data_IF_746808982502
#
_entry.id   IF_746808982502
#
_cell.length_a   1.000
_cell.length_b   1.000
_cell.length_c   1.000
_cell.angle_alpha   90.00
_cell.angle_beta   90.00
_cell.angle_gamma   90.00
#
_symmetry.space_group_name_H-M   'P 1'
#
loop_
_entity.id
_entity.type
_entity.pdbx_description
1 polymer ?
#
# COMPACT_ATOMS: atom_id res chain seq x y z
N UNK A 1 50.30 -14.67 -45.73
CA UNK A 1 49.93 -15.98 -45.85
C UNK A 1 49.16 -16.35 -45.71
N UNK A 2 48.34 -17.14 -46.75
CA UNK A 2 48.07 -18.64 -46.88
C UNK A 2 46.82 -19.00 -45.95
N UNK A 3 45.70 -19.15 -46.93
CA UNK A 3 45.07 -20.30 -47.27
C UNK A 3 45.11 -21.47 -46.05
N UNK A 4 43.69 -22.11 -45.95
CA UNK A 4 42.49 -22.64 -46.85
C UNK A 4 41.21 -23.34 -46.01
N UNK A 5 40.21 -23.29 -47.16
CA UNK A 5 39.23 -24.02 -46.95
C UNK A 5 39.40 -25.68 -47.15
N UNK A 6 38.37 -26.41 -46.92
CA UNK A 6 37.70 -27.65 -47.46
C UNK A 6 36.43 -27.92 -46.65
N UNK A 7 35.68 -28.12 -47.16
CA UNK A 7 34.50 -28.52 -48.13
C UNK A 7 34.59 -30.28 -47.96
N UNK A 8 33.33 -30.46 -47.25
CA UNK A 8 32.42 -31.33 -47.81
C UNK A 8 31.89 -32.25 -48.44
N UNK A 9 31.39 -33.46 -47.80
CA UNK A 9 30.01 -34.26 -48.05
C UNK A 9 30.31 -35.78 -48.49
N UNK A 10 29.89 -36.36 -48.80
CA UNK A 10 28.46 -37.09 -47.72
C UNK A 10 28.10 -38.90 -47.48
N UNK A 11 27.02 -39.37 -47.48
CA UNK A 11 26.32 -40.73 -47.74
C UNK A 11 26.46 -41.88 -46.64
N UNK A 12 25.72 -42.22 -46.10
CA UNK A 12 24.45 -42.84 -46.55
C UNK A 12 23.27 -43.05 -45.35
N UNK A 13 22.32 -43.64 -45.96
CA UNK A 13 21.38 -44.31 -45.57
C UNK A 13 21.13 -45.18 -44.51
N UNK A 14 20.14 -45.76 -43.20
CA UNK A 14 19.04 -46.72 -42.82
C UNK A 14 18.01 -46.47 -41.85
N UNK A 15 16.76 -46.21 -42.43
CA UNK A 15 15.89 -46.40 -41.28
C UNK A 15 15.79 -47.53 -40.32
N UNK A 16 15.74 -47.05 -39.29
CA UNK A 16 14.58 -48.14 -38.41
C UNK A 16 13.75 -47.99 -37.62
N UNK A 17 12.07 -48.10 -37.96
CA UNK A 17 11.21 -47.91 -36.92
C UNK A 17 11.55 -48.77 -36.07
N UNK A 18 11.15 -47.98 -34.98
CA UNK A 18 10.87 -49.31 -33.62
C UNK A 18 10.05 -48.57 -32.64
N UNK A 19 8.66 -48.51 -32.73
CA UNK A 19 7.82 -48.12 -32.22
C UNK A 19 7.75 -49.25 -29.98
N UNK A 20 8.56 -49.00 -29.37
CA UNK A 20 8.35 -49.19 -28.09
C UNK A 20 7.39 -48.47 -27.28
N UNK A 21 6.30 -49.21 -27.65
CA UNK A 21 4.61 -49.02 -26.54
C UNK A 21 5.54 -49.50 -25.75
N UNK A 22 5.72 -48.53 -24.45
CA UNK A 22 5.91 -48.90 -22.78
C UNK A 22 5.04 -48.53 -22.33
N UNK A 23 3.93 -49.62 -22.16
CA UNK A 23 2.66 -49.49 -20.90
C UNK A 23 3.58 -49.63 -19.69
N UNK A 24 3.79 -48.56 -18.84
CA UNK A 24 4.12 -48.30 -17.36
C UNK A 24 2.44 -48.03 -17.32
N UNK A 25 2.24 -49.46 -16.41
CA UNK A 25 1.35 -49.62 -15.47
C UNK A 25 1.77 -49.26 -14.00
N UNK A 26 1.38 -47.68 -13.88
CA UNK A 26 2.26 -48.02 -12.26
C UNK A 26 0.55 -47.06 -11.42
N UNK A 27 -0.04 -48.46 -11.12
CA UNK A 27 -1.23 -47.62 -10.01
C UNK A 27 -0.43 -46.83 -8.61
N UNK A 28 -0.11 -45.69 -8.67
CA UNK A 28 -0.40 -45.36 -7.25
C UNK A 28 -0.06 -43.70 -7.41
N UNK A 29 -1.04 -43.44 -6.86
CA UNK A 29 -1.66 -41.64 -7.37
C UNK A 29 -0.60 -40.47 -7.39
N UNK A 30 -0.27 -40.48 -7.85
CA UNK A 30 0.15 -38.79 -8.49
C UNK A 30 -0.87 -37.90 -8.12
N UNK A 31 -1.47 -37.56 -6.89
CA UNK A 31 -2.29 -36.20 -6.91
C UNK A 31 -1.27 -35.26 -7.47
N UNK A 32 -1.90 -34.58 -8.80
CA UNK A 32 -1.04 -33.58 -9.28
C UNK A 32 -1.77 -32.46 -8.46
N UNK A 33 -0.75 -31.61 -7.18
CA UNK A 33 -0.91 -31.07 -6.65
C UNK A 33 -1.60 -29.60 -6.95
N UNK A 34 -2.96 -29.68 -7.33
CA UNK A 34 -3.48 -27.92 -7.49
C UNK A 34 -2.39 -27.30 -8.07
N UNK A 35 -2.58 -26.29 -8.73
CA UNK A 35 -1.47 -25.08 -8.69
C UNK A 35 -1.77 -24.10 -7.01
N UNK A 36 -1.15 -23.89 -6.23
CA UNK A 36 -1.95 -22.87 -5.29
C UNK A 36 -3.11 -21.69 -5.73
N UNK A 37 -3.81 -21.76 -5.10
CA UNK A 37 -5.03 -21.05 -5.72
C UNK A 37 -4.47 -19.59 -5.78
N UNK A 38 -4.85 -19.16 -6.78
CA UNK A 38 -4.30 -17.33 -7.25
C UNK A 38 -4.56 -16.84 -6.11
N UNK A 39 -5.39 -16.55 -5.32
CA UNK A 39 -6.29 -16.03 -4.24
C UNK A 39 -6.73 -16.85 -3.38
N UNK A 40 -6.60 -15.75 -1.68
CA UNK A 40 -7.81 -16.29 -0.37
C UNK A 40 -8.83 -17.33 -0.81
N UNK A 41 -9.27 -18.35 -0.45
CA UNK A 41 -10.60 -18.78 -0.44
C UNK A 41 -11.41 -18.14 0.63
N UNK A 42 -12.42 -17.61 -0.35
CA UNK A 42 -13.69 -16.85 0.79
C UNK A 42 -14.61 -18.26 0.88
N UNK A 43 -14.99 -18.31 2.38
CA UNK A 43 -15.94 -19.21 3.06
C UNK A 43 -17.51 -18.00 2.84
N UNK A 44 -18.23 -18.63 1.59
CA UNK A 44 -19.41 -18.51 1.23
C UNK A 44 -20.75 -18.21 1.93
N UNK A 45 -20.33 -18.94 3.14
CA UNK A 45 -21.53 -19.48 4.10
C UNK A 45 -21.31 -18.55 5.51
N UNK A 46 -20.05 -17.92 5.56
CA UNK A 46 -19.85 -17.31 6.39
C UNK A 46 -20.27 -15.71 6.35
N UNK A 47 -20.90 -15.02 7.03
CA UNK A 47 -21.11 -13.45 7.01
C UNK A 47 -19.89 -12.20 6.13
N UNK A 48 -18.87 -12.42 6.43
CA UNK A 48 -17.47 -11.54 6.18
C UNK A 48 -16.29 -12.40 4.98
N UNK A 49 -16.92 -13.95 4.68
CA UNK A 49 -15.99 -14.60 3.98
C UNK A 49 -15.44 -15.34 4.32
N UNK A 50 -14.77 -15.27 5.56
CA UNK A 50 -13.98 -15.81 6.45
C UNK A 50 -13.87 -16.81 7.00
N UNK A 51 -12.75 -18.09 7.22
CA UNK A 51 -12.75 -19.43 7.63
C UNK A 51 -13.24 -19.70 8.72
N UNK A 52 -12.41 -18.64 9.86
CA UNK A 52 -13.09 -18.50 11.08
C UNK A 52 -12.51 -17.09 11.69
N UNK A 53 -12.60 -16.60 12.76
CA UNK A 53 -12.16 -15.55 13.09
C UNK A 53 -11.68 -15.84 14.89
N UNK A 54 -10.51 -15.20 15.34
CA UNK A 54 -9.82 -14.63 16.32
C UNK A 54 -10.34 -13.80 16.71
N UNK A 55 -10.47 -13.51 18.05
CA UNK A 55 -10.66 -12.18 19.00
C UNK A 55 -9.90 -12.08 19.61
N UNK A 56 -9.57 -10.47 19.77
CA UNK A 56 -8.67 -9.86 20.62
C UNK A 56 -9.00 -8.69 21.49
N UNK A 57 -9.18 -8.72 22.62
CA UNK A 57 -9.32 -7.86 23.88
C UNK A 57 -8.15 -7.57 25.17
N UNK A 58 -7.74 -6.27 25.20
CA UNK A 58 -6.81 -5.92 25.87
C UNK A 58 -7.28 -5.31 27.30
N UNK A 59 -8.65 -5.25 27.60
CA UNK A 59 -9.19 -4.95 28.85
C UNK A 59 -9.20 -5.69 29.78
N UNK A 60 -9.25 -7.47 29.57
CA UNK A 60 -9.58 -8.39 30.24
C UNK A 60 -10.94 -8.84 31.14
N UNK A 61 -11.88 -7.65 30.26
CA UNK A 61 -13.37 -7.25 31.16
C UNK A 61 -14.48 -7.68 29.93
N UNK A 62 -14.04 -8.49 28.84
CA UNK A 62 -14.82 -8.85 28.27
C UNK A 62 -15.22 -10.37 28.30
N UNK A 63 -15.67 -10.87 27.62
CA UNK A 63 -16.06 -13.07 27.39
C UNK A 63 -14.43 -13.51 27.24
N UNK A 64 -14.19 -14.28 27.26
CA UNK A 64 -12.89 -14.84 27.11
C UNK A 64 -12.54 -14.74 25.77
N UNK A 65 -11.97 -13.46 25.15
CA UNK A 65 -11.18 -13.46 23.79
C UNK A 65 -10.04 -14.00 23.67
N UNK A 66 -9.26 -14.87 22.48
CA UNK A 66 -8.35 -15.49 22.49
C UNK A 66 -6.72 -15.36 22.83
N UNK A 67 -6.99 -13.59 22.55
CA UNK A 67 -5.75 -13.18 22.84
C UNK A 67 -5.99 -11.60 23.75
N UNK A 68 -4.84 -11.36 24.21
CA UNK A 68 -4.94 -10.03 24.81
C UNK A 68 -4.35 -8.65 24.00
N UNK A 69 -2.90 -9.33 22.95
CA UNK A 69 -1.97 -8.88 21.99
C UNK A 69 -2.33 -9.13 20.77
N UNK A 70 -2.57 -8.08 19.57
CA UNK A 70 -2.75 -7.94 17.95
C UNK A 70 -1.70 -9.02 17.59
N UNK A 71 -0.39 -9.16 17.90
CA UNK A 71 1.08 -9.61 17.29
C UNK A 71 0.32 -10.97 17.64
N UNK A 72 -0.16 -11.88 18.65
CA UNK A 72 -0.09 -13.04 19.05
C UNK A 72 -1.46 -13.64 18.22
N UNK A 73 -2.44 -12.64 18.23
CA UNK A 73 -3.54 -13.25 17.14
C UNK A 73 -3.25 -13.55 16.05
N UNK A 74 -2.25 -12.41 15.51
CA UNK A 74 -1.42 -12.68 14.02
C UNK A 74 -0.42 -13.71 13.77
N UNK A 75 -0.10 -14.16 15.48
CA UNK A 75 1.39 -15.33 15.22
C UNK A 75 0.59 -16.74 15.44
N UNK A 76 -0.82 -17.06 15.73
CA UNK A 76 -1.69 -17.78 15.61
C UNK A 76 -2.43 -18.23 14.22
N UNK A 77 -2.03 -17.31 13.25
CA UNK A 77 -2.54 -17.75 12.14
C UNK A 77 -1.91 -18.59 11.24
N UNK A 78 -1.75 -20.05 10.45
CA UNK A 78 -0.89 -21.11 10.33
C UNK A 78 -0.22 -20.33 9.20
N UNK A 79 1.44 -20.69 9.18
CA UNK A 79 2.07 -20.05 7.77
C UNK A 79 1.37 -20.73 6.39
N UNK A 80 1.41 -20.07 5.51
CA UNK A 80 1.46 -20.02 4.42
C UNK A 80 -0.08 -20.30 4.06
N UNK A 81 -1.11 -19.42 5.07
CA UNK A 81 -2.39 -19.27 5.20
C UNK A 81 -3.04 -19.42 3.56
N UNK A 82 -4.16 -19.93 3.40
CA UNK A 82 -4.84 -19.67 2.02
C UNK A 82 -6.18 -19.82 2.21
N UNK A 83 -6.65 -18.62 3.78
CA UNK A 83 -7.93 -18.89 3.74
C UNK A 83 -8.10 -17.55 4.63
N UNK A 84 -8.85 -16.47 4.34
CA UNK A 84 -9.21 -15.47 5.13
C UNK A 84 -9.47 -15.65 6.37
N UNK A 85 -8.45 -15.21 7.45
CA UNK A 85 -8.84 -15.35 8.78
C UNK A 85 -9.27 -13.86 9.58
N UNK A 86 -10.38 -13.82 10.04
CA UNK A 86 -10.45 -12.45 10.85
C UNK A 86 -10.24 -12.62 12.03
N UNK A 87 -9.75 -11.58 11.92
CA UNK A 87 -8.85 -10.35 13.55
C UNK A 87 -9.83 -9.65 14.01
N UNK A 88 -10.60 -9.97 15.27
CA UNK A 88 -11.72 -9.33 15.57
C UNK A 88 -11.02 -8.23 16.66
N UNK A 89 -10.62 -7.23 16.58
CA UNK A 89 -10.31 -6.50 17.84
C UNK A 89 -10.80 -5.43 18.34
N UNK A 90 -11.09 -5.37 20.04
CA UNK A 90 -12.11 -4.77 20.76
C UNK A 90 -11.96 -2.99 20.50
N UNK A 91 -12.48 -2.45 21.16
CA UNK A 91 -12.36 -1.41 21.20
C UNK A 91 -11.23 -0.77 22.28
N UNK A 92 -9.76 0.07 22.17
CA UNK A 92 -9.28 -0.21 23.31
C UNK A 92 -7.85 0.64 22.25
N UNK A 93 -6.70 1.04 23.22
CA UNK A 93 -5.75 1.67 22.53
C UNK A 93 -4.31 0.08 23.13
N UNK A 94 -4.25 -0.42 21.63
CA UNK A 94 -3.11 -1.41 21.58
C UNK A 94 -1.86 -0.61 21.70
N UNK A 95 -0.93 -0.60 23.01
CA UNK A 95 0.35 -0.45 23.03
C UNK A 95 1.38 -1.25 22.68
N UNK A 96 1.70 -1.54 21.10
CA UNK A 96 2.30 -2.56 20.72
C UNK A 96 2.91 -2.51 19.22
N UNK A 97 3.86 -3.14 19.17
CA UNK A 97 4.51 -3.42 17.60
C UNK A 97 3.91 -4.65 17.01
N UNK A 98 3.26 -4.20 15.57
CA UNK A 98 2.58 -5.43 14.95
C UNK A 98 3.43 -5.52 13.84
N UNK A 99 3.62 -6.66 13.32
CA UNK A 99 4.41 -7.15 11.97
C UNK A 99 3.70 -8.42 11.32
N UNK A 100 2.85 -8.59 10.55
CA UNK A 100 2.59 -9.30 9.56
C UNK A 100 3.36 -9.65 8.78
N UNK A 101 4.31 -10.75 9.06
CA UNK A 101 5.30 -11.50 8.08
C UNK A 101 5.12 -11.89 6.47
N UNK A 102 6.19 -11.91 5.38
CA UNK A 102 5.57 -12.49 4.46
C UNK A 102 4.34 -13.57 4.12
N UNK A 103 4.89 -14.52 5.17
CA UNK A 103 4.44 -16.04 5.00
C UNK A 103 2.96 -16.13 5.86
N UNK A 104 2.57 -15.41 5.71
CA UNK A 104 1.30 -15.14 7.06
C UNK A 104 0.37 -13.69 6.10
N UNK A 105 -0.34 -14.36 4.66
CA UNK A 105 -1.06 -13.86 3.63
C UNK A 105 -2.65 -14.32 4.45
N UNK A 106 -3.58 -13.46 3.73
CA UNK A 106 -5.00 -13.69 3.56
C UNK A 106 -5.39 -13.32 5.23
N UNK A 107 -5.25 -12.53 5.88
CA UNK A 107 -5.78 -11.93 6.87
C UNK A 107 -6.31 -10.51 7.12
N UNK A 108 -7.65 -10.97 7.71
CA UNK A 108 -8.38 -9.87 7.55
C UNK A 108 -8.74 -9.11 9.42
N UNK A 109 -7.44 -8.08 9.34
CA UNK A 109 -7.80 -7.16 10.47
C UNK A 109 -8.86 -5.97 11.02
N UNK A 110 -9.93 -6.60 12.08
CA UNK A 110 -11.47 -5.87 11.83
C UNK A 110 -11.08 -5.17 13.21
N UNK A 111 -10.98 -3.68 13.59
CA UNK A 111 -11.64 -3.25 14.44
C UNK A 111 -12.75 -2.73 14.67
N UNK A 112 -12.78 -1.90 16.02
CA UNK A 112 -14.40 -1.58 16.24
C UNK A 112 -14.55 0.16 15.41
N UNK A 113 -13.87 0.43 14.98
CA UNK A 113 -14.19 1.92 13.97
C UNK A 113 -12.58 2.43 14.43
N UNK A 114 -12.02 3.68 13.60
CA UNK A 114 -10.77 4.65 13.67
C UNK A 114 -10.62 5.46 15.14
N UNK A 115 -11.71 5.30 15.41
CA UNK A 115 -11.95 6.52 16.76
C UNK A 115 -11.93 5.28 18.04
N UNK A 116 -11.96 4.00 18.29
CA UNK A 116 -11.93 3.28 19.16
C UNK A 116 -11.09 2.06 19.46
N UNK A 117 -10.28 1.96 17.97
CA UNK A 117 -9.43 0.85 18.19
C UNK A 117 -8.43 0.96 17.59
N UNK A 118 -7.29 1.48 18.25
CA UNK A 118 -5.82 1.76 18.01
C UNK A 118 -4.41 0.95 18.50
N UNK A 119 -3.30 1.19 17.42
CA UNK A 119 -2.59 0.38 17.59
C UNK A 119 -1.56 1.11 17.83
N UNK A 120 -0.78 1.47 18.77
CA UNK A 120 0.30 3.08 19.43
C UNK A 120 1.84 2.59 19.50
N UNK A 121 2.44 3.32 18.81
CA UNK A 121 3.57 3.32 19.63
C UNK A 121 4.67 3.99 19.11
N UNK A 122 5.48 4.65 19.83
CA UNK A 122 6.83 5.77 19.95
C UNK A 122 8.49 5.20 19.26
N UNK A 123 8.25 4.86 18.35
CA UNK A 123 9.63 4.15 17.52
C UNK A 123 10.04 5.11 16.53
N UNK A 124 11.12 5.53 16.42
CA UNK A 124 11.73 6.50 15.30
C UNK A 124 12.60 6.23 14.32
N UNK A 125 13.19 6.54 13.52
CA UNK A 125 14.64 6.17 12.56
C UNK A 125 14.26 5.39 11.15
N UNK A 126 15.04 5.28 10.54
CA UNK A 126 14.80 4.60 9.58
C UNK A 126 15.40 3.26 9.47
N UNK A 127 14.84 2.23 10.17
CA UNK A 127 14.95 0.66 10.43
C UNK A 127 14.06 -0.03 9.93
N UNK A 128 14.28 -0.89 9.75
CA UNK A 128 13.17 -1.62 8.66
C UNK A 128 11.82 -2.36 10.07
N UNK A 129 12.57 -2.31 11.20
CA UNK A 129 11.73 -2.66 12.61
C UNK A 129 11.14 -1.42 13.13
N UNK A 130 11.03 -0.15 12.49
CA UNK A 130 10.74 0.81 13.31
C UNK A 130 9.19 1.27 13.34
N UNK A 131 8.64 0.69 12.16
CA UNK A 131 6.94 0.78 11.64
C UNK A 131 6.64 0.11 13.20
N UNK A 132 5.52 1.24 13.19
CA UNK A 132 4.48 0.62 14.25
C UNK A 132 3.37 -0.84 13.71
N UNK A 133 3.27 -0.71 12.65
CA UNK A 133 2.48 -1.42 12.06
C UNK A 133 3.26 -1.93 10.72
N UNK A 134 3.47 -3.06 10.46
CA UNK A 134 4.00 -3.59 8.79
C UNK A 134 3.72 -4.45 8.68
N UNK A 135 2.64 -4.53 7.29
CA UNK A 135 2.26 -5.90 6.83
C UNK A 135 3.35 -6.13 5.73
N UNK A 136 4.04 -7.29 5.38
CA UNK A 136 4.79 -7.99 4.39
C UNK A 136 4.07 -8.64 3.19
N UNK A 137 2.95 -9.28 4.01
CA UNK A 137 2.34 -10.28 3.51
C UNK A 137 1.45 -10.08 2.15
N UNK A 138 1.31 -10.61 1.15
CA UNK A 138 0.24 -10.37 0.29
C UNK A 138 -1.50 -10.34 0.88
N UNK A 139 -2.10 -10.16 0.40
CA UNK A 139 -3.80 -10.02 0.81
C UNK A 139 -4.45 -10.20 2.08
N UNK A 140 -3.91 -8.74 2.23
CA UNK A 140 -4.25 -8.56 3.69
C UNK A 140 -5.53 -7.25 3.64
N UNK A 141 -6.19 -7.32 4.70
CA UNK A 141 -7.56 -6.34 4.91
C UNK A 141 -7.67 -5.90 6.12
N UNK A 142 -7.50 -4.57 6.07
CA UNK A 142 -7.91 -3.77 7.66
C UNK A 142 -9.06 -2.78 7.57
N UNK A 143 -9.67 -3.01 8.50
CA UNK A 143 -10.81 -2.35 8.50
C UNK A 143 -11.11 -1.52 10.05
N UNK A 144 -11.43 -0.11 10.07
CA UNK A 144 -11.79 0.55 11.19
C UNK A 144 -10.65 0.66 12.45
N UNK A 145 -9.55 0.56 11.95
CA UNK A 145 -8.19 0.33 13.03
C UNK A 145 -7.32 1.67 12.31
N UNK A 146 -6.74 2.89 13.75
CA UNK A 146 -5.96 3.37 13.82
C UNK A 146 -4.39 3.16 13.95
N UNK A 147 -3.41 2.60 13.00
CA UNK A 147 -2.09 2.81 13.17
C UNK A 147 -1.46 4.26 13.76
N UNK A 148 -0.60 4.58 14.68
CA UNK A 148 -0.36 6.05 15.29
C UNK A 148 1.42 5.59 15.75
N UNK A 149 2.16 6.21 15.42
CA UNK A 149 3.48 6.53 16.11
C UNK A 149 3.31 8.09 16.54
N UNK A 150 3.31 7.75 17.87
CA UNK A 150 3.32 9.04 18.65
C UNK A 150 4.42 10.07 19.07
N UNK A 151 6.26 9.49 18.39
CA UNK A 151 7.11 10.25 18.56
C UNK A 151 6.95 11.45 18.55
N UNK A 152 6.82 12.02 17.50
CA UNK A 152 6.71 13.51 17.16
C UNK A 152 5.62 14.27 17.75
N UNK A 153 4.38 13.23 18.33
CA UNK A 153 3.11 13.91 18.33
C UNK A 153 2.58 13.75 20.18
N UNK A 154 3.05 15.26 20.35
CA UNK A 154 2.94 15.69 21.92
C UNK A 154 3.20 16.99 22.17
N UNK A 155 3.32 17.34 23.38
CA UNK A 155 4.13 18.77 23.97
C UNK A 155 4.88 18.61 24.16
N UNK A 156 6.02 19.70 23.81
CA UNK A 156 7.48 19.79 23.99
C UNK A 156 7.92 20.17 22.92
N UNK A 157 9.17 20.23 22.53
CA UNK A 157 9.88 20.43 21.96
C UNK A 157 10.02 19.39 20.93
N UNK A 158 9.70 19.89 19.28
CA UNK A 158 9.92 18.72 17.97
C UNK A 158 11.08 18.50 17.75
N UNK A 159 11.82 17.24 17.90
CA UNK A 159 13.09 16.87 17.24
C UNK A 159 12.36 16.35 15.79
N UNK A 160 12.89 17.05 14.72
CA UNK A 160 12.45 15.84 13.64
C UNK A 160 12.59 14.65 13.38
N UNK A 161 12.20 13.91 13.26
CA UNK A 161 12.91 12.25 12.96
C UNK A 161 11.69 11.41 12.30
N UNK A 162 12.05 10.57 11.24
CA UNK A 162 11.14 10.05 10.50
C UNK A 162 10.69 9.00 11.44
N UNK A 163 9.43 9.01 11.30
CA UNK A 163 8.25 7.71 12.75
C UNK A 163 7.49 7.19 11.93
N UNK A 164 7.26 6.52 11.30
CA UNK A 164 6.36 5.80 10.45
C UNK A 164 5.46 5.09 11.43
N UNK A 165 4.20 5.02 10.99
CA UNK A 165 3.11 4.79 11.97
C UNK A 165 2.68 3.19 11.12
N UNK A 166 2.62 3.26 9.88
CA UNK A 166 2.68 1.98 9.24
C UNK A 166 3.22 1.74 7.98
N UNK A 167 3.75 0.62 7.40
CA UNK A 167 4.29 -0.05 6.26
C UNK A 167 3.81 -0.75 5.42
N UNK A 168 2.92 -0.61 4.35
CA UNK A 168 2.67 -2.17 2.97
C UNK A 168 3.44 -2.01 2.42
N UNK A 169 3.76 -3.73 2.42
CA UNK A 169 4.74 -3.63 1.52
C UNK A 169 4.39 -5.18 0.25
N UNK A 170 3.31 -5.89 1.02
CA UNK A 170 2.89 -7.37 0.41
C UNK A 170 1.78 -6.47 -0.46
N UNK A 171 1.72 -7.09 -1.75
CA UNK A 171 0.42 -6.65 -3.23
C UNK A 171 -0.93 -7.31 -2.66
N UNK A 172 -1.79 -6.39 -3.02
CA UNK A 172 -3.47 -7.08 -3.29
C UNK A 172 -3.99 -6.59 -1.89
N UNK A 173 -3.11 -5.55 -1.02
CA UNK A 173 -3.63 -5.12 0.12
C UNK A 173 -5.01 -4.00 0.31
N UNK A 174 -6.14 -4.03 1.17
CA UNK A 174 -6.71 -2.87 1.38
C UNK A 174 -7.28 -2.24 2.32
N UNK A 175 -7.62 -0.81 2.93
CA UNK A 175 -8.04 -0.66 4.08
C UNK A 175 -9.16 0.20 3.98
N UNK A 176 -9.80 -0.18 4.95
CA UNK A 176 -11.32 0.61 5.02
C UNK A 176 -11.21 1.02 5.87
N UNK A 177 -11.89 2.91 6.04
CA UNK A 177 -11.97 3.53 7.33
C UNK A 177 -10.64 3.42 8.43
N UNK A 178 -9.53 3.08 7.79
CA UNK A 178 -8.41 3.15 8.55
C UNK A 178 -7.85 4.37 8.97
N UNK A 179 -7.53 4.51 9.71
CA UNK A 179 -6.28 6.15 10.30
C UNK A 179 -4.47 5.85 10.65
N UNK A 180 -3.89 6.75 9.79
CA UNK A 180 -2.42 6.71 9.53
C UNK A 180 -2.25 7.98 10.24
N UNK A 181 -1.71 8.15 11.07
CA UNK A 181 -1.25 9.24 12.35
C UNK A 181 0.06 9.28 12.85
N UNK A 182 1.17 10.17 12.52
CA UNK A 182 2.58 10.36 12.60
C UNK A 182 2.58 11.82 12.14
N UNK A 183 3.66 12.15 11.91
CA UNK A 183 4.53 14.02 11.32
C UNK A 183 5.30 13.34 10.16
N UNK A 184 6.19 13.26 9.85
CA UNK A 184 7.04 12.82 9.11
C UNK A 184 7.45 11.31 9.08
N UNK A 185 7.25 11.47 7.64
CA UNK A 185 6.85 9.65 7.20
C UNK A 185 5.68 8.91 7.95
N UNK A 186 4.85 9.80 8.08
CA UNK A 186 3.93 8.50 8.89
C UNK A 186 3.39 7.58 7.77
N UNK A 187 2.81 7.24 6.77
CA UNK A 187 2.78 6.07 6.32
C UNK A 187 3.50 5.60 5.03
N UNK A 188 4.12 4.75 4.98
CA UNK A 188 5.01 3.81 3.85
C UNK A 188 4.24 3.25 3.34
N UNK A 189 3.51 3.30 1.78
CA UNK A 189 3.39 2.59 1.00
C UNK A 189 4.15 1.78 -0.13
N UNK A 190 4.83 0.69 0.57
CA UNK A 190 6.41 0.67 0.65
C UNK A 190 6.44 -0.11 -0.96
N UNK A 191 5.74 -1.01 -1.07
CA UNK A 191 5.37 -1.69 -2.82
C UNK A 191 3.90 -2.57 -2.83
N UNK A 192 3.93 -2.97 -4.21
CA UNK A 192 2.61 -3.98 -4.44
C UNK A 192 1.11 -2.97 -4.76
N UNK A 193 0.43 -3.51 -4.72
CA UNK A 193 -0.65 -3.01 -5.13
C UNK A 193 -2.55 -2.71 -4.30
N UNK A 194 -2.38 -1.06 -3.96
CA UNK A 194 -3.15 -1.25 -2.61
C UNK A 194 -4.64 -0.67 -3.18
N UNK A 195 -5.51 -0.93 -2.54
CA UNK A 195 -6.58 0.49 -2.39
C UNK A 195 -6.70 0.54 -0.81
N UNK A 196 -6.89 1.85 -0.50
CA UNK A 196 -7.17 2.74 0.56
C UNK A 196 -8.71 3.37 0.58
N UNK A 197 -9.07 3.05 1.03
CA UNK A 197 -10.86 3.73 0.91
C UNK A 197 -11.11 4.13 2.27
N UNK A 198 -11.96 5.13 2.59
CA UNK A 198 -12.52 6.21 3.44
C UNK A 198 -11.47 6.15 4.72
N UNK A 199 -10.48 6.24 4.51
CA UNK A 199 -9.05 6.23 5.21
C UNK A 199 -8.49 8.06 5.67
N UNK A 200 -8.40 8.04 7.02
CA UNK A 200 -7.57 9.24 7.53
C UNK A 200 -6.05 9.31 7.56
N UNK A 201 -5.58 9.94 6.89
CA UNK A 201 -3.89 9.79 6.89
C UNK A 201 -3.65 11.44 7.51
N UNK A 202 -2.86 11.40 8.64
CA UNK A 202 -2.61 12.29 9.19
C UNK A 202 -0.53 12.91 9.21
N UNK A 203 -0.18 13.99 8.07
CA UNK A 203 1.34 14.31 8.76
C UNK A 203 1.66 15.67 8.32
N UNK A 204 3.18 15.93 8.09
CA UNK A 204 3.57 16.94 8.13
C UNK A 204 4.78 16.71 7.07
N UNK A 205 5.77 16.19 6.74
CA UNK A 205 7.04 15.71 6.09
C UNK A 205 6.70 14.59 5.47
N UNK A 206 6.71 14.56 3.74
CA UNK A 206 6.51 13.36 3.04
C UNK A 206 6.01 11.99 4.24
N UNK A 207 4.64 12.40 4.26
CA UNK A 207 3.91 12.04 5.38
C UNK A 207 3.13 10.55 4.46
N UNK A 208 2.94 10.56 3.20
CA UNK A 208 2.23 9.16 2.25
C UNK A 208 3.96 9.11 1.30
N UNK A 209 4.36 7.91 1.20
CA UNK A 209 5.90 7.62 0.87
C UNK A 209 6.06 6.80 0.72
N UNK A 210 6.79 6.01 -0.44
CA UNK A 210 7.11 4.64 -0.83
C UNK A 210 7.03 4.59 -2.71
N UNK A 211 6.68 3.40 -2.96
CA UNK A 211 6.86 2.81 -4.02
C UNK A 211 5.77 2.18 -4.74
N UNK A 212 4.19 2.29 -3.58
CA UNK A 212 3.40 1.38 -4.12
C UNK A 212 2.66 2.30 -5.59
N UNK A 213 1.76 0.89 -5.74
CA UNK A 213 0.57 1.17 -6.65
C UNK A 213 -0.89 1.09 -6.42
N UNK A 214 -1.13 2.83 -5.81
CA UNK A 214 -2.32 2.91 -4.99
C UNK A 214 -3.11 3.65 -5.52
N UNK A 215 -4.37 3.26 -4.80
CA UNK A 215 -5.74 4.65 -5.31
C UNK A 215 -5.94 4.31 -3.88
N UNK A 216 -6.06 6.10 -3.21
CA UNK A 216 -6.91 6.68 -2.52
C UNK A 216 -7.81 6.70 -2.77
N UNK A 217 -9.00 6.36 -1.76
CA UNK A 217 -10.26 6.61 -2.56
C UNK A 217 -11.31 7.48 -1.62
N UNK A 218 -11.52 8.34 -1.61
CA UNK A 218 -12.17 9.48 -0.36
C UNK A 218 -11.67 9.05 0.75
N UNK A 219 -10.42 9.72 0.54
CA UNK A 219 -9.80 9.83 2.11
C UNK A 219 -9.60 10.83 2.19
N UNK A 220 -9.15 11.54 3.92
CA UNK A 220 -9.01 12.36 4.45
C UNK A 220 -7.55 12.33 4.40
N UNK A 221 -7.02 13.36 3.74
CA UNK A 221 -5.44 13.92 3.91
C UNK A 221 -5.31 15.36 4.69
N UNK A 222 -5.11 15.14 6.04
CA UNK A 222 -4.82 16.21 6.69
C UNK A 222 -3.10 16.51 7.19
N UNK A 223 -2.66 17.66 6.77
CA UNK A 223 -2.07 18.30 7.41
C UNK A 223 -1.41 18.79 8.33
N UNK A 224 -0.54 18.89 9.00
CA UNK A 224 -1.12 19.36 10.43
C UNK A 224 0.62 20.01 10.81
N UNK A 225 1.40 20.68 9.69
CA UNK A 225 2.66 21.32 9.69
C UNK A 225 2.49 22.20 10.95
N UNK A 226 1.67 23.38 10.17
CA UNK A 226 1.48 24.16 10.77
C UNK A 226 1.32 24.40 12.47
N UNK A 227 0.47 23.53 13.28
CA UNK A 227 0.45 23.10 14.63
C UNK A 227 1.53 23.00 15.38
N UNK A 228 2.63 22.01 14.23
CA UNK A 228 4.39 22.17 15.12
C UNK A 228 5.68 22.57 14.77
N UNK A 229 5.54 23.41 13.37
CA UNK A 229 6.58 24.41 13.04
C UNK A 229 5.94 25.69 11.91
N UNK A 230 5.24 26.56 12.33
CA UNK A 230 4.70 27.18 11.74
C UNK A 230 5.86 28.52 11.20
N UNK A 231 5.46 28.02 9.68
CA UNK A 231 6.46 29.02 8.88
C UNK A 231 7.16 28.03 7.85
N UNK A 232 7.40 26.79 8.26
CA UNK A 232 7.85 25.65 7.55
C UNK A 232 6.77 25.27 6.55
N UNK A 233 7.10 25.00 5.39
CA UNK A 233 6.16 24.33 4.08
C UNK A 233 6.45 22.96 4.46
N UNK A 234 5.34 22.31 4.87
CA UNK A 234 5.10 20.31 4.38
C UNK A 234 5.24 20.09 3.26
N UNK A 235 4.83 18.72 3.24
CA UNK A 235 5.39 17.93 1.88
C UNK A 235 4.00 16.46 2.36
N UNK A 236 3.40 16.58 1.34
CA UNK A 236 2.24 15.44 1.51
C UNK A 236 2.43 14.04 1.07
N UNK A 237 3.24 14.09 -0.16
CA UNK A 237 3.59 12.85 -0.41
C UNK A 237 5.25 12.81 -0.95
N UNK A 238 5.81 11.72 -1.20
CA UNK A 238 7.58 11.54 -1.50
C UNK A 238 7.22 10.10 -2.63
N UNK A 239 7.01 10.11 -3.60
CA UNK A 239 6.54 8.73 -4.67
C UNK A 239 7.70 8.42 -4.79
N UNK A 240 7.99 7.19 -4.57
CA UNK A 240 9.58 6.36 -5.21
C UNK A 240 9.75 5.91 -6.54
N UNK A 241 8.80 6.21 -7.81
CA UNK A 241 9.45 5.15 -8.68
C UNK A 241 10.69 5.45 -9.35
N UNK A 242 11.34 4.61 -9.67
CA UNK A 242 12.55 4.32 -10.07
C UNK A 242 13.10 4.34 -11.58
N UNK A 243 12.22 3.47 -11.71
CA UNK A 243 12.28 3.00 -13.25
C UNK A 243 11.33 3.26 -14.35
N UNK A 244 12.16 3.23 -15.37
CA UNK A 244 11.04 3.67 -16.78
C UNK A 244 10.13 2.46 -17.03
N UNK A 245 9.26 2.22 -16.94
CA UNK A 245 8.23 1.15 -17.17
C UNK A 245 7.71 0.62 -16.08
N UNK A 246 7.81 0.88 -15.14
CA UNK A 246 7.08 0.29 -13.57
C UNK A 246 5.64 0.98 -13.44
N UNK A 247 4.99 0.15 -12.96
CA UNK A 247 3.08 0.58 -12.89
C UNK A 247 2.94 1.78 -11.61
N UNK A 248 4.13 1.57 -10.42
CA UNK A 248 3.75 2.39 -9.35
C UNK A 248 3.21 3.72 -9.56
N UNK A 249 2.75 4.39 -8.76
CA UNK A 249 2.39 5.41 -8.90
C UNK A 249 1.11 5.77 -7.67
N UNK A 250 0.89 6.78 -7.21
CA UNK A 250 -0.01 7.08 -6.14
C UNK A 250 -0.99 8.29 -6.68
N UNK A 251 -2.79 7.23 -6.45
CA UNK A 251 -3.45 7.90 -7.37
C UNK A 251 -4.47 8.88 -6.03
N UNK A 252 -4.68 9.71 -5.78
CA UNK A 252 -5.55 10.03 -5.04
C UNK A 252 -7.35 10.54 -5.70
N UNK A 253 -8.12 10.08 -5.44
CA UNK A 253 -9.15 9.71 -6.22
C UNK A 253 -10.62 10.37 -5.54
N UNK A 254 -10.99 11.55 -5.39
CA UNK A 254 -12.70 12.04 -4.23
C UNK A 254 -11.74 12.34 -2.92
N UNK A 255 -10.73 12.59 -2.43
CA UNK A 255 -9.90 12.55 -1.48
C UNK A 255 -10.35 14.32 -1.37
N UNK A 256 -10.60 14.46 0.39
CA UNK A 256 -10.42 15.88 0.82
C UNK A 256 -8.97 16.16 1.24
N UNK A 257 -8.13 17.23 1.04
CA UNK A 257 -7.29 17.96 1.38
C UNK A 257 -7.34 18.94 2.30
N UNK A 258 -6.85 18.75 3.48
CA UNK A 258 -7.48 19.56 4.74
C UNK A 258 -6.25 19.82 5.46
N UNK A 259 -6.46 20.64 6.37
CA UNK A 259 -5.74 20.71 7.75
C UNK A 259 -4.79 21.80 8.07
N UNK A 260 -4.11 22.27 8.59
CA UNK A 260 -3.20 23.58 9.32
C UNK A 260 -1.60 23.24 8.68
N UNK A 261 -1.23 24.83 8.17
CA UNK A 261 0.02 25.38 7.99
C UNK A 261 -0.38 25.04 6.12
N UNK A 262 1.13 25.31 5.52
CA UNK A 262 1.36 24.96 4.10
C UNK A 262 1.97 24.11 3.41
N UNK A 263 1.76 23.40 2.75
CA UNK A 263 2.75 21.93 2.47
C UNK A 263 2.96 22.28 -0.02
N UNK A 264 3.53 21.27 0.09
CA UNK A 264 3.25 20.38 -1.26
C UNK A 264 2.56 19.40 -1.36
N UNK A 265 2.08 19.78 -2.25
CA UNK A 265 1.26 18.34 -2.79
C UNK A 265 2.44 16.88 -2.74
N UNK A 266 3.55 17.36 -3.17
CA UNK A 266 4.38 16.22 -3.22
C UNK A 266 6.15 16.65 -3.89
N UNK A 267 6.69 16.10 -3.44
CA UNK A 267 7.98 16.10 -4.23
C UNK A 267 8.95 14.79 -4.40
N UNK A 268 9.79 14.55 -5.65
CA UNK A 268 10.15 13.39 -6.22
C UNK A 268 11.61 12.68 -5.80
N UNK A 269 10.99 11.26 -4.78
CA UNK A 269 11.62 10.72 -3.97
C UNK A 269 12.35 9.97 -5.03
N UNK A 270 11.88 9.13 -5.87
CA UNK A 270 11.75 8.52 -7.44
C UNK A 270 12.35 9.68 -8.42
N UNK A 271 13.13 8.38 -9.57
CA UNK A 271 13.45 9.34 -10.94
C UNK A 271 12.19 9.49 -11.80
N UNK A 272 11.36 8.22 -11.56
CA UNK A 272 10.12 8.84 -12.55
C UNK A 272 8.74 8.86 -11.66
N UNK A 273 8.95 9.75 -10.49
CA UNK A 273 7.67 10.03 -9.59
C UNK A 273 6.70 10.40 -9.72
N UNK A 274 5.24 9.61 -9.81
CA UNK A 274 4.44 9.14 -10.09
C UNK A 274 3.09 9.68 -9.33
N UNK A 275 2.42 11.26 -9.15
CA UNK A 275 1.39 11.22 -8.56
C UNK A 275 0.44 11.76 -8.99
N UNK A 276 -1.26 11.65 -9.03
CA UNK A 276 -1.89 12.02 -9.51
C UNK A 276 -3.40 12.49 -8.82
N UNK A 277 -3.68 13.68 -8.14
CA UNK A 277 -4.65 14.35 -7.82
C UNK A 277 -6.13 14.62 -8.36
N UNK A 278 -7.06 13.15 -8.38
CA UNK A 278 -8.13 13.79 -9.61
C UNK A 278 -9.35 13.44 -8.61
N UNK A 279 -10.42 14.69 -9.21
CA UNK A 279 -11.96 14.87 -8.76
C UNK A 279 -11.95 15.21 -7.32
N UNK A 280 -10.54 15.67 -6.04
CA UNK A 280 -10.62 15.99 -4.96
C UNK A 280 -10.95 17.30 -4.71
N UNK A 281 -11.11 17.35 -3.50
CA UNK A 281 -11.29 19.10 -2.69
C UNK A 281 -9.56 19.33 -2.16
N UNK A 282 -9.60 20.63 -2.59
CA UNK A 282 -7.85 21.30 -1.95
C UNK A 282 -8.36 22.42 -1.20
N UNK A 283 -7.97 22.08 0.38
CA UNK A 283 -8.33 23.69 1.23
C UNK A 283 -7.19 24.30 0.76
N UNK A 284 -7.39 25.96 1.24
CA UNK A 284 -5.75 26.34 1.27
C UNK A 284 -4.61 26.10 2.17
N UNK A 285 -3.80 24.77 1.45
CA UNK A 285 -2.95 24.01 2.66
C UNK A 285 -1.57 23.94 1.44
N UNK A 286 -2.24 24.40 0.34
CA UNK A 286 -1.27 24.03 -0.87
C UNK A 286 -0.56 25.39 -1.34
N UNK A 287 0.95 25.03 -1.49
CA UNK A 287 1.83 26.34 -2.06
C UNK A 287 1.19 26.60 -3.34
N UNK A 288 1.64 27.88 -3.84
CA UNK A 288 1.57 27.98 -5.55
C UNK A 288 2.11 26.82 -6.09
N UNK A 289 3.30 26.85 -6.25
CA UNK A 289 4.18 25.73 -6.74
C UNK A 289 3.94 24.55 -6.87
N UNK A 290 2.31 23.95 -5.59
CA UNK A 290 2.09 23.08 -5.67
C UNK A 290 3.00 21.45 -5.79
N UNK A 291 3.89 21.74 -6.65
CA UNK A 291 5.14 20.48 -6.49
C UNK A 291 6.77 20.94 -6.39
N UNK A 292 7.27 19.87 -6.69
CA UNK A 292 9.12 20.01 -6.13
C UNK A 292 9.76 18.63 -6.40
N UNK A 293 10.41 19.03 -7.87
CA UNK A 293 11.26 18.18 -8.67
C UNK A 293 12.21 17.09 -7.57
N UNK A 294 13.00 17.71 -6.60
CA UNK A 294 13.71 17.97 -5.20
C UNK A 294 15.12 17.30 -5.87
N UNK A 295 15.43 15.98 -6.00
CA UNK A 295 16.65 15.91 -6.40
C UNK A 295 16.69 15.84 -7.43
N UNK A 296 15.57 15.75 -8.77
CA UNK A 296 15.69 15.49 -10.17
C UNK A 296 15.04 17.08 -10.94
N UNK A 297 15.56 18.04 -10.46
CA UNK A 297 15.79 19.16 -11.33
C UNK A 297 16.45 19.33 -12.24
N UNK A 298 15.88 19.46 -13.54
CA UNK A 298 16.25 19.31 -14.77
C UNK A 298 15.80 17.74 -15.44
N UNK A 299 15.27 17.08 -14.86
CA UNK A 299 14.86 15.68 -15.15
C UNK A 299 13.61 15.54 -14.94
N UNK A 300 12.41 16.80 -14.98
CA UNK A 300 11.04 17.02 -14.93
C UNK A 300 9.69 16.17 -15.78
N UNK A 301 10.94 16.38 -17.02
CA UNK A 301 10.37 15.04 -17.66
C UNK A 301 9.84 13.40 -17.65
N UNK A 302 10.64 13.14 -17.27
CA UNK A 302 10.39 11.88 -16.49
C UNK A 302 9.46 11.63 -15.29
N UNK A 303 9.14 12.87 -14.37
CA UNK A 303 8.08 13.06 -13.78
C UNK A 303 6.45 12.90 -14.15
N UNK A 304 5.92 12.35 -13.49
CA UNK A 304 4.05 11.99 -13.79
C UNK A 304 3.30 12.71 -12.95
N UNK A 305 3.46 14.03 -12.59
CA UNK A 305 2.38 14.83 -11.34
C UNK A 305 1.41 15.80 -12.07
N UNK A 306 -0.01 15.27 -12.01
CA UNK A 306 -1.20 15.65 -12.66
C UNK A 306 -1.97 16.07 -11.50
N UNK A 307 -2.94 16.92 -11.86
CA UNK A 307 -4.08 17.98 -11.19
C UNK A 307 -5.31 17.51 -12.23
N UNK A 308 -5.81 16.72 -11.75
CA UNK A 308 -7.66 16.71 -12.47
C UNK A 308 -8.66 17.06 -12.06
N UNK A 309 -9.76 17.75 -12.63
CA UNK A 309 -10.62 18.35 -11.83
C UNK A 309 -10.95 18.25 -10.29
N UNK A 310 -9.77 18.92 -9.40
CA UNK A 310 -10.15 19.65 -7.94
C UNK A 310 -10.22 20.52 -7.93
N UNK A 311 -11.07 20.60 -6.90
CA UNK A 311 -11.83 22.11 -6.47
C UNK A 311 -11.22 22.66 -5.00
N UNK A 312 -11.64 23.80 -4.64
CA UNK A 312 -10.97 24.08 -3.57
C UNK A 312 -9.98 25.61 -3.57
N UNK A 313 -9.93 26.13 -2.68
CA UNK A 313 -9.02 27.59 -2.57
C UNK A 313 -7.36 26.71 -3.08
N UNK A 314 -7.08 25.69 -2.44
CA UNK A 314 -5.88 25.12 -3.19
C UNK A 314 -5.60 24.26 -4.25
N UNK A 315 -6.59 24.38 -4.78
CA UNK A 315 -7.07 23.77 -6.64
C UNK A 315 -6.52 25.03 -7.59
N UNK A 316 -5.72 26.16 -7.12
CA UNK A 316 -5.62 27.12 -8.31
C UNK A 316 -4.26 26.47 -8.37
N UNK A 317 -4.45 26.30 -10.23
CA UNK A 317 -2.74 25.70 -10.69
C UNK A 317 -2.34 27.23 -11.70
N UNK A 318 -2.85 28.12 -11.48
CA UNK A 318 -1.96 29.09 -12.68
C UNK A 318 -0.77 29.76 -11.59
N UNK A 319 -0.39 29.60 -11.39
CA UNK A 319 1.18 29.36 -10.07
C UNK A 319 1.75 28.17 -10.06
N UNK A 320 1.17 27.20 -10.35
CA UNK A 320 1.82 25.96 -10.66
C UNK A 320 3.34 25.85 -11.16
N UNK A 321 4.15 24.89 -10.93
CA UNK A 321 5.65 24.17 -11.61
C UNK A 321 5.15 24.18 -13.31
N UNK A 322 5.97 24.51 -13.85
CA UNK A 322 5.91 24.72 -15.74
C UNK A 322 5.76 23.25 -16.25
N UNK A 323 6.37 22.20 -15.25
CA UNK A 323 6.38 20.50 -15.76
C UNK A 323 5.50 19.99 -15.23
N UNK A 324 4.42 20.64 -14.33
CA UNK A 324 3.13 19.54 -14.20
C UNK A 324 2.23 19.13 -15.09
N UNK A 325 2.44 18.02 -15.41
CA UNK A 325 1.67 16.95 -16.82
C UNK A 325 -0.03 17.63 -16.69
N UNK A 326 -0.21 17.82 -18.06
CA UNK A 326 -1.51 18.12 -18.49
C UNK A 326 -1.98 16.65 -19.54
N UNK A 327 -2.38 15.62 -18.63
CA UNK A 327 -3.11 14.19 -19.75
C UNK A 327 -4.30 14.38 -20.28
N UNK A 328 -4.17 13.87 -21.43
CA UNK A 328 -5.27 13.52 -22.15
C UNK A 328 -6.61 12.74 -21.53
N UNK A 329 -8.06 13.09 -22.18
CA UNK A 329 -9.06 11.82 -21.44
C UNK A 329 -8.58 10.72 -20.94
N UNK A 330 -7.90 9.77 -22.21
CA UNK A 330 -7.75 8.07 -22.50
C UNK A 330 -5.97 8.10 -21.36
N UNK A 331 -5.24 8.94 -21.21
CA UNK A 331 -4.17 8.66 -20.08
C UNK A 331 -4.74 8.71 -18.87
N UNK A 332 -5.59 9.92 -18.56
CA UNK A 332 -5.61 10.21 -17.58
C UNK A 332 -6.65 8.85 -16.63
N UNK A 333 -7.07 8.22 -17.70
CA UNK A 333 -8.24 7.37 -17.14
C UNK A 333 -7.78 6.20 -17.19
N UNK A 334 -6.57 5.64 -17.22
CA UNK A 334 -5.21 4.88 -17.40
C UNK A 334 -4.86 4.61 -15.96
N UNK A 335 -4.90 6.08 -15.18
CA UNK A 335 -4.88 5.62 -13.32
C UNK A 335 -6.01 5.88 -12.41
N UNK A 336 -7.08 6.56 -13.12
CA UNK A 336 -7.86 6.95 -11.85
C UNK A 336 -9.18 5.40 -12.22
N UNK A 337 -9.09 5.06 -13.01
CA UNK A 337 -9.72 3.84 -13.03
C UNK A 337 -9.25 2.37 -12.39
N UNK A 338 -10.54 1.78 -12.45
CA UNK A 338 -9.85 0.67 -10.68
C UNK A 338 -8.38 -0.46 -11.44
N UNK A 339 -9.15 -1.08 -12.34
CA UNK A 339 -8.24 -1.33 -13.62
C UNK A 339 -6.51 -1.08 -13.14
N UNK A 340 -6.74 0.34 -12.86
CA UNK A 340 -4.98 0.86 -12.50
C UNK A 340 -4.35 0.12 -11.37
N UNK A 341 -5.06 -0.51 -10.47
CA UNK A 341 -5.08 -2.00 -9.15
C UNK A 341 -5.38 -3.04 -9.50
N UNK A 342 -6.19 -3.40 -9.97
CA UNK A 342 -7.24 -4.57 -10.22
C UNK A 342 -7.53 -5.52 -11.63
N UNK A 343 -6.44 -5.06 -12.58
CA UNK A 343 -6.29 -5.70 -13.95
C UNK A 343 -6.89 -7.04 -13.73
N UNK A 344 -6.20 -7.95 -12.53
CA UNK A 344 -6.65 -9.27 -12.57
C UNK A 344 -7.79 -9.45 -11.58
N UNK A 345 -8.18 -8.55 -10.94
CA UNK A 345 -10.09 -8.86 -10.27
C UNK A 345 -9.29 -9.46 -8.29
N UNK A 346 -8.38 -8.79 -8.39
CA UNK A 346 -8.37 -9.74 -6.79
C UNK A 346 -9.50 -8.82 -6.06
N UNK A 347 -9.70 -7.37 -5.76
CA UNK A 347 -10.54 -6.99 -5.35
C UNK A 347 -11.76 -7.54 -4.74
N UNK A 348 -12.32 -8.31 -5.85
CA UNK A 348 -13.38 -9.20 -5.74
C UNK A 348 -13.37 -10.69 -4.89
N UNK A 349 -12.09 -10.69 -4.63
CA UNK A 349 -11.63 -11.80 -3.53
C UNK A 349 -11.59 -11.40 -2.27
N UNK A 350 -11.89 -9.96 -1.92
CA UNK A 350 -11.37 -10.07 -0.60
C UNK A 350 -12.67 -10.25 0.28
N UNK A 351 -12.61 -10.01 1.80
CA UNK A 351 -13.54 -10.75 2.32
C UNK A 351 -14.83 -9.27 2.61
N UNK A 352 -15.90 -9.67 2.70
CA UNK A 352 -16.66 -8.80 3.28
C UNK A 352 -16.86 -7.56 4.23
N UNK A 353 -16.20 -6.37 3.37
CA UNK A 353 -16.00 -5.01 4.25
C UNK A 353 -17.33 -4.79 4.90
N UNK A 354 -18.56 -4.84 4.38
CA UNK A 354 -19.85 -4.18 4.88
C UNK A 354 -20.59 -5.61 5.49
N UNK A 355 -21.14 -5.76 6.59
CA UNK A 355 -22.29 -6.72 7.47
C UNK A 355 -23.61 -6.45 6.79
#
# INVERSE_FOLDING_TARGET
>A
MSCRRQTSSPLTHQLFLSLVLLACLCGSGCRATAPPAKYCRLNRSDKYGVAYTITVDNSGHGPAANFTTVQRAIDSVPVGNSQWVRIQISPGKFTEKVVIGENKPCIFLHGAGRASTSIEWDDHEDKPTSPIFAAFADDIVAKGITFKNKYNIGPGDLVWKRATAARIGGDRSAFFECGFVGLQDTFLDDDGRHLFSNCYIEGAMDFIYGAGKSIYKECEISLNIGKYEPGLAGSITAQKKELPGEESGFVFDGCEFSGTGKAILGRAWGAYSTVVVYNSSIGDIIVPQGWDAWGYVGHEANLTYVEANNRGKGANTSKRVPWMKRLNPAQLRSYVDISFIDRDGWLRNLPRISS
#
